data_IF_326020403718
#
_entry.id   IF_326020403718
#
_cell.length_a   1.000
_cell.length_b   1.000
_cell.length_c   1.000
_cell.angle_alpha   90.00
_cell.angle_beta   90.00
_cell.angle_gamma   90.00
#
_symmetry.space_group_name_H-M   'P 1'
#
loop_
_entity.id
_entity.type
_entity.pdbx_description
1 polymer ?
#
# COMPACT_ATOMS: atom_id res chain seq x y z
N UNK A 1 -21.14 35.56 -4.11
CA UNK A 1 -20.64 35.33 -5.35
C UNK A 1 -19.28 35.40 -5.26
N UNK A 2 -18.91 34.22 -3.72
CA UNK A 2 -17.53 33.36 -3.51
C UNK A 2 -18.04 31.97 -3.82
N UNK A 3 -18.97 31.42 -4.11
CA UNK A 3 -18.96 29.68 -4.33
C UNK A 3 -18.92 29.82 -5.63
N UNK A 4 -18.73 30.43 -6.69
CA UNK A 4 -18.73 30.31 -7.85
C UNK A 4 -16.66 30.64 -8.43
N UNK A 5 -16.05 31.19 -7.67
CA UNK A 5 -14.42 30.98 -7.71
C UNK A 5 -14.19 30.18 -7.15
N UNK A 6 -14.86 29.73 -6.37
CA UNK A 6 -14.32 27.94 -5.78
C UNK A 6 -14.68 26.83 -6.48
N UNK A 7 -15.74 26.57 -7.34
CA UNK A 7 -16.25 25.84 -8.16
C UNK A 7 -15.76 25.64 -9.37
N UNK A 8 -15.32 26.68 -9.67
CA UNK A 8 -15.35 27.21 -11.24
C UNK A 8 -14.43 26.37 -12.23
N UNK A 9 -15.08 25.91 -13.05
CA UNK A 9 -14.61 24.99 -13.97
C UNK A 9 -13.43 25.18 -14.88
N UNK A 10 -12.17 24.55 -15.17
CA UNK A 10 -11.08 24.91 -15.50
C UNK A 10 -10.04 26.03 -14.80
N UNK A 11 -10.89 27.02 -13.93
CA UNK A 11 -9.84 27.57 -13.14
C UNK A 11 -10.48 28.34 -11.87
N UNK A 12 -11.11 27.43 -11.40
CA UNK A 12 -11.62 27.47 -9.85
C UNK A 12 -10.71 27.07 -8.70
N UNK A 13 -10.85 27.47 -7.89
CA UNK A 13 -9.71 26.73 -6.55
C UNK A 13 -9.23 25.98 -6.54
N UNK A 14 -10.59 24.68 -6.09
CA UNK A 14 -10.71 23.53 -6.20
C UNK A 14 -9.74 22.48 -7.09
N UNK A 15 -10.40 22.69 -8.15
CA UNK A 15 -10.09 21.99 -9.84
C UNK A 15 -8.03 22.28 -10.01
N UNK A 16 -8.21 23.67 -9.65
CA UNK A 16 -6.32 24.02 -9.74
C UNK A 16 -5.93 23.89 -8.45
N UNK A 17 -6.16 23.81 -7.48
CA UNK A 17 -5.21 22.48 -5.71
C UNK A 17 -5.56 21.52 -6.18
N UNK A 18 -6.46 20.72 -6.80
CA UNK A 18 -6.07 19.27 -7.31
C UNK A 18 -4.94 19.07 -8.34
N UNK A 19 -5.01 20.17 -9.38
CA UNK A 19 -3.96 19.61 -10.56
C UNK A 19 -2.78 20.34 -9.87
N UNK A 20 -2.84 21.19 -9.00
CA UNK A 20 -1.13 21.73 -8.60
C UNK A 20 -1.34 20.69 -7.58
N UNK A 21 -1.96 19.64 -7.24
CA UNK A 21 -1.83 18.23 -6.09
C UNK A 21 -1.23 19.25 -4.27
N UNK A 22 -2.21 19.82 -4.02
CA UNK A 22 -2.31 21.16 -2.99
C UNK A 22 -3.10 20.30 -1.94
N UNK A 23 -4.20 20.23 -2.62
CA UNK A 23 -5.22 19.00 -1.35
C UNK A 23 -6.18 17.90 -2.54
N UNK A 24 -6.53 16.97 -2.03
CA UNK A 24 -7.87 16.14 -2.70
C UNK A 24 -8.88 16.08 -1.51
N UNK A 25 -10.42 15.82 -2.79
CA UNK A 25 -11.09 15.63 -2.06
C UNK A 25 -11.33 13.96 -1.94
N UNK A 26 -12.17 13.86 -0.66
CA UNK A 26 -12.10 12.56 -0.10
C UNK A 26 -14.14 12.90 0.26
N UNK A 27 -14.71 11.17 0.89
CA UNK A 27 -15.65 11.25 0.92
C UNK A 27 -15.80 10.80 2.27
N UNK A 28 -16.18 11.40 3.28
CA UNK A 28 -16.74 10.78 4.31
C UNK A 28 -18.28 10.72 4.60
N UNK A 29 -18.82 9.59 4.81
CA UNK A 29 -20.52 9.14 5.11
C UNK A 29 -21.16 9.88 3.97
N UNK A 30 -20.38 9.84 2.94
CA UNK A 30 -21.10 10.53 1.62
C UNK A 30 -21.26 11.79 0.95
N UNK A 31 -20.47 12.58 1.84
CA UNK A 31 -20.08 14.27 2.32
C UNK A 31 -18.67 13.86 1.33
N UNK A 32 -18.57 15.11 0.77
CA UNK A 32 -17.03 15.51 0.17
C UNK A 32 -16.48 16.38 1.06
N UNK A 33 -15.06 16.32 1.41
CA UNK A 33 -14.43 17.15 2.11
C UNK A 33 -13.47 17.11 1.48
N UNK A 34 -12.76 18.61 2.14
CA UNK A 34 -11.03 18.47 1.28
C UNK A 34 -9.86 17.89 2.18
N UNK A 35 -9.20 16.91 1.66
CA UNK A 35 -7.91 17.04 2.87
C UNK A 35 -6.67 17.83 2.20
N UNK A 36 -5.71 18.47 2.95
CA UNK A 36 -4.21 18.58 2.35
C UNK A 36 -3.43 17.37 1.80
N UNK A 37 -2.43 18.27 0.91
CA UNK A 37 -1.58 16.84 -0.05
C UNK A 37 -0.03 17.39 0.80
N UNK A 38 -0.12 16.44 1.85
CA UNK A 38 1.18 16.69 2.65
C UNK A 38 2.86 16.24 2.41
N UNK A 39 2.49 14.92 1.67
CA UNK A 39 3.74 14.15 1.17
C UNK A 39 3.39 13.78 -0.36
N UNK A 40 4.56 13.03 -0.76
CA UNK A 40 4.58 12.49 -2.11
C UNK A 40 4.11 11.08 -1.21
N UNK A 41 4.08 10.20 -3.19
CA UNK A 41 4.08 9.04 -2.61
C UNK A 41 4.70 8.28 -2.67
N UNK A 42 4.17 7.12 -1.52
CA UNK A 42 5.80 6.54 -1.04
C UNK A 42 4.91 5.01 -0.99
N UNK A 43 5.72 3.58 -0.95
CA UNK A 43 4.96 2.46 -0.45
C UNK A 43 5.75 1.86 0.82
N UNK A 44 4.66 1.95 1.75
CA UNK A 44 5.14 1.20 3.04
C UNK A 44 4.76 -0.65 3.18
N UNK A 45 5.55 -0.76 3.39
CA UNK A 45 5.41 -2.71 3.87
C UNK A 45 5.99 -2.78 4.76
N UNK A 46 4.90 -3.60 5.43
CA UNK A 46 4.69 -3.98 7.47
C UNK A 46 3.99 -5.45 7.23
N UNK A 47 4.77 -6.34 8.12
CA UNK A 47 4.66 -7.42 8.44
C UNK A 47 3.60 -7.94 9.76
N UNK A 48 2.58 -8.64 9.99
CA UNK A 48 1.85 -9.06 11.25
C UNK A 48 1.70 -10.88 11.30
N UNK A 49 2.63 -11.35 12.27
CA UNK A 49 2.67 -12.36 12.65
C UNK A 49 1.59 -13.25 13.68
N UNK A 50 1.28 -14.06 13.49
CA UNK A 50 0.51 -15.09 14.39
C UNK A 50 0.65 -16.28 14.53
N UNK A 51 -0.22 -17.31 15.59
CA UNK A 51 -0.07 -18.79 15.39
C UNK A 51 -0.83 -19.37 14.23
N UNK A 52 -1.64 -18.68 12.85
CA UNK A 52 -2.33 -18.98 12.34
C UNK A 52 -1.70 -18.91 10.32
N UNK A 53 -0.67 -18.05 10.72
CA UNK A 53 -0.04 -17.46 9.63
C UNK A 53 0.90 -15.90 9.89
N UNK A 54 1.31 -15.77 8.77
CA UNK A 54 1.91 -14.13 8.41
C UNK A 54 0.87 -13.22 7.43
N UNK A 55 0.47 -12.65 7.86
CA UNK A 55 -0.27 -10.98 7.55
C UNK A 55 1.09 -10.05 6.38
N UNK A 56 0.91 -10.44 5.17
CA UNK A 56 1.94 -9.26 4.39
C UNK A 56 1.07 -7.95 3.95
N UNK A 57 1.80 -6.69 4.47
CA UNK A 57 1.09 -5.38 4.06
C UNK A 57 1.97 -4.80 3.29
N UNK A 58 1.62 -4.43 1.98
CA UNK A 58 1.80 -3.42 0.87
C UNK A 58 0.55 -2.31 0.64
N UNK A 59 0.95 -1.35 1.35
CA UNK A 59 0.60 -0.08 0.92
C UNK A 59 0.69 0.71 0.13
N UNK A 60 0.50 1.16 -0.89
CA UNK A 60 0.26 2.04 -1.42
C UNK A 60 -0.08 3.46 -1.48
N UNK A 61 0.65 4.66 -0.81
CA UNK A 61 0.50 5.57 0.13
C UNK A 61 0.50 6.68 -1.11
N UNK A 62 -0.65 7.30 -0.75
CA UNK A 62 -0.96 8.97 -1.78
C UNK A 62 -0.60 9.87 -0.78
N UNK A 63 -0.70 9.56 0.47
CA UNK A 63 0.01 10.55 1.59
C UNK A 63 0.22 10.39 2.68
N UNK A 64 1.11 9.68 3.00
CA UNK A 64 1.77 8.92 4.53
C UNK A 64 1.72 10.09 5.27
N UNK A 65 2.31 11.24 4.86
CA UNK A 65 2.10 12.50 6.08
C UNK A 65 0.68 13.24 6.42
N UNK A 66 -0.14 12.94 5.60
CA UNK A 66 -1.60 13.24 5.94
C UNK A 66 -2.39 11.97 6.90
N UNK A 67 -2.30 10.80 6.61
CA UNK A 67 -2.68 9.45 7.23
C UNK A 67 -1.88 9.46 8.84
N UNK A 68 -0.63 9.48 8.83
CA UNK A 68 0.11 9.97 9.80
C UNK A 68 -0.57 10.96 10.76
N UNK A 69 -0.81 12.27 10.55
CA UNK A 69 -0.82 13.49 11.17
C UNK A 69 -2.64 13.52 11.67
N UNK A 70 -3.36 12.19 10.81
CA UNK A 70 -4.56 12.21 11.80
C UNK A 70 -4.56 11.18 12.29
N UNK A 71 -3.61 9.94 12.32
CA UNK A 71 -3.69 8.89 13.57
C UNK A 71 -3.54 9.54 14.77
N UNK A 72 -1.91 10.89 14.65
CA UNK A 72 -1.47 11.40 15.60
C UNK A 72 -1.97 12.44 16.27
N UNK A 73 -2.63 13.22 15.15
CA UNK A 73 -3.03 14.55 15.97
C UNK A 73 -4.79 14.76 16.12
N UNK A 74 -5.39 14.19 15.02
CA UNK A 74 -6.98 13.74 15.10
C UNK A 74 -7.70 12.72 16.07
N UNK A 75 -7.13 11.49 16.02
CA UNK A 75 -7.26 10.27 16.79
C UNK A 75 -6.70 10.42 17.79
N UNK A 76 -5.58 11.15 18.29
CA UNK A 76 -4.99 11.34 19.27
C UNK A 76 -3.79 9.79 19.61
N UNK A 77 -3.69 9.22 18.95
CA UNK A 77 -3.19 7.72 19.00
C UNK A 77 -1.93 7.83 20.44
N UNK A 78 -1.88 6.98 21.45
CA UNK A 78 -0.79 7.57 22.33
C UNK A 78 0.32 6.76 21.30
N UNK A 79 1.55 6.82 21.27
CA UNK A 79 2.56 6.22 20.78
C UNK A 79 3.87 5.53 22.04
N UNK A 80 4.27 4.37 21.49
CA UNK A 80 5.52 4.03 22.16
C UNK A 80 5.84 4.55 22.81
N UNK A 81 6.65 4.73 24.16
CA UNK A 81 7.45 5.45 24.85
C UNK A 81 8.87 5.16 24.39
N UNK A 82 9.35 4.13 24.01
CA UNK A 82 10.84 3.79 23.27
C UNK A 82 11.14 2.07 22.22
N UNK A 83 11.07 2.88 21.13
CA UNK A 83 11.15 4.30 20.56
C UNK A 83 9.80 4.54 20.48
N UNK A 84 9.68 6.21 20.16
CA UNK A 84 8.54 7.37 19.57
C UNK A 84 8.02 6.82 18.82
N UNK A 85 6.83 5.67 18.90
CA UNK A 85 5.76 5.56 17.24
C UNK A 85 5.50 5.14 17.63
N UNK A 86 3.69 5.13 16.40
CA UNK A 86 2.60 4.62 16.61
C UNK A 86 3.31 2.97 16.51
N UNK A 87 2.85 1.85 17.25
CA UNK A 87 2.48 0.92 17.29
C UNK A 87 0.81 0.37 17.00
N UNK A 88 0.56 -0.52 16.43
CA UNK A 88 -0.72 -1.32 16.58
C UNK A 88 -0.98 -2.11 17.87
N UNK A 89 0.10 -3.27 17.61
CA UNK A 89 0.54 -4.03 19.28
C UNK A 89 0.46 -3.35 20.41
N UNK A 90 0.94 -1.72 20.34
CA UNK A 90 0.83 -0.84 21.48
C UNK A 90 -0.60 -0.22 21.72
N UNK A 91 -1.44 -0.33 20.95
CA UNK A 91 -3.10 -0.13 21.24
C UNK A 91 -3.59 -0.90 22.15
N UNK A 92 -4.60 -0.14 22.93
CA UNK A 92 -5.76 -0.89 24.15
C UNK A 92 -6.67 -0.85 22.92
N UNK A 93 -7.95 -1.80 23.49
CA UNK A 93 -8.68 -1.88 22.64
C UNK A 93 -9.81 -0.66 22.78
N UNK A 94 -9.35 0.14 23.18
CA UNK A 94 -10.34 1.71 23.09
C UNK A 94 -9.51 2.45 21.54
N UNK A 95 -8.46 2.43 21.99
CA UNK A 95 -7.52 3.01 20.62
C UNK A 95 -8.03 2.36 19.19
N UNK A 96 -7.84 1.02 19.44
CA UNK A 96 -8.29 -0.12 18.09
C UNK A 96 -9.34 0.12 17.19
N UNK A 97 -10.68 0.19 18.65
CA UNK A 97 -12.03 0.83 18.30
C UNK A 97 -12.18 2.13 17.68
N UNK A 98 -11.18 3.20 17.84
CA UNK A 98 -11.16 4.18 17.58
C UNK A 98 -10.95 4.19 15.79
N UNK A 99 -9.64 3.63 16.14
CA UNK A 99 -9.21 3.68 14.50
C UNK A 99 -9.80 2.69 13.41
N UNK A 100 -10.45 1.41 13.97
CA UNK A 100 -11.67 0.87 13.05
C UNK A 100 -12.58 1.47 12.75
N UNK A 101 -12.83 2.30 13.86
CA UNK A 101 -14.48 3.23 12.75
C UNK A 101 -14.11 4.31 12.08
N UNK A 102 -13.22 4.76 11.87
CA UNK A 102 -12.05 5.72 11.39
C UNK A 102 -11.16 5.21 10.22
N UNK A 103 -11.18 3.87 9.58
CA UNK A 103 -10.44 3.27 8.57
C UNK A 103 -10.44 3.63 7.60
N UNK A 104 -12.22 3.84 7.03
CA UNK A 104 -12.30 3.85 5.79
C UNK A 104 -11.54 5.49 5.91
N UNK A 105 -11.98 6.33 6.37
CA UNK A 105 -11.32 7.85 6.50
C UNK A 105 -9.68 7.72 5.98
N UNK A 106 -9.39 7.25 6.62
CA UNK A 106 -8.29 6.87 6.84
C UNK A 106 -7.65 5.87 5.23
N UNK A 107 -8.28 5.39 4.70
CA UNK A 107 -7.33 4.75 3.30
C UNK A 107 -7.85 5.86 2.54
N UNK A 108 -8.78 6.58 2.83
CA UNK A 108 -8.82 7.66 1.17
C UNK A 108 -8.19 8.62 1.61
N UNK A 109 -7.91 8.72 2.35
CA UNK A 109 -6.97 10.22 3.56
C UNK A 109 -5.31 9.64 2.56
N UNK A 110 -4.90 8.73 2.55
CA UNK A 110 -3.59 7.91 2.58
C UNK A 110 -3.42 7.10 1.71
N UNK A 111 -4.44 6.36 1.40
CA UNK A 111 -3.88 5.09 0.78
C UNK A 111 -4.37 5.35 -0.80
N UNK A 112 -3.33 4.63 -2.55
CA UNK A 112 -4.17 4.46 -3.40
C UNK A 112 -4.69 3.04 -3.63
N UNK A 113 -3.76 2.41 -3.01
CA UNK A 113 -3.53 0.64 -3.13
C UNK A 113 -3.82 -0.10 -1.60
N UNK A 114 -4.30 -0.91 -1.05
CA UNK A 114 -3.76 -1.58 -0.25
C UNK A 114 -3.83 -3.21 -0.40
N UNK A 115 -2.25 -4.23 -0.30
CA UNK A 115 -2.12 -5.11 -0.74
C UNK A 115 -2.00 -6.32 0.46
N UNK A 116 -2.88 -7.04 0.90
CA UNK A 116 -2.73 -7.95 1.85
C UNK A 116 -2.80 -9.98 1.89
N UNK A 117 -1.02 -10.41 1.72
CA UNK A 117 -0.97 -11.70 1.67
C UNK A 117 -1.40 -12.46 3.32
N UNK A 118 -2.62 -13.31 3.60
CA UNK A 118 -2.02 -14.07 4.26
C UNK A 118 -1.40 -15.33 4.04
N UNK A 119 -0.18 -15.81 4.90
CA UNK A 119 0.23 -16.74 4.07
C UNK A 119 0.96 -17.35 5.09
N UNK A 120 0.63 -19.14 5.01
CA UNK A 120 1.88 -20.37 6.69
C UNK A 120 2.95 -20.65 5.67
N UNK A 121 3.16 -19.93 4.40
CA UNK A 121 4.64 -20.13 3.90
C UNK A 121 5.99 -20.16 3.92
N UNK A 122 6.07 -18.91 4.86
CA UNK A 122 7.52 -18.15 5.71
C UNK A 122 7.75 -19.08 6.82
N UNK A 123 7.34 -19.87 7.26
CA UNK A 123 7.74 -20.88 8.28
C UNK A 123 7.51 -22.13 8.19
N UNK A 124 8.97 -22.99 8.75
CA UNK A 124 8.94 -24.33 8.18
C UNK A 124 8.92 -24.63 6.50
N UNK A 125 9.51 -23.90 5.63
CA UNK A 125 9.63 -23.70 4.01
C UNK A 125 10.79 -24.88 3.50
N UNK A 126 10.25 -25.49 2.42
CA UNK A 126 11.14 -26.08 1.66
C UNK A 126 12.11 -25.68 0.84
N UNK A 127 11.76 -24.40 0.31
CA UNK A 127 12.62 -23.66 -0.34
C UNK A 127 13.23 -22.54 0.13
N UNK A 128 14.10 -21.66 -0.84
CA UNK A 128 14.73 -20.15 -0.29
C UNK A 128 13.50 -19.14 -0.05
N UNK A 129 13.85 -18.59 0.97
CA UNK A 129 13.13 -17.59 1.17
C UNK A 129 12.54 -16.82 0.47
N UNK A 130 13.41 -16.31 -0.81
CA UNK A 130 13.39 -15.31 -1.40
C UNK A 130 12.82 -15.85 -2.67
N UNK A 131 12.64 -17.09 -2.90
CA UNK A 131 11.84 -17.87 -3.94
C UNK A 131 10.14 -18.03 -3.35
N UNK A 132 9.87 -18.18 -2.49
CA UNK A 132 9.03 -18.32 -1.45
C UNK A 132 8.35 -16.88 -1.85
N UNK A 133 9.04 -15.51 -1.37
CA UNK A 133 8.31 -13.85 -1.54
C UNK A 133 8.12 -13.93 -2.72
N UNK A 134 8.54 -14.23 -3.95
CA UNK A 134 8.55 -13.88 -5.16
C UNK A 134 7.25 -14.45 -5.79
N UNK A 135 7.15 -15.58 -5.11
CA UNK A 135 6.05 -16.75 -5.65
C UNK A 135 4.86 -16.63 -5.28
N UNK A 136 4.96 -15.82 -3.48
CA UNK A 136 3.72 -15.07 -3.19
C UNK A 136 3.29 -13.46 -3.58
N UNK A 137 4.01 -12.79 -4.31
CA UNK A 137 3.81 -11.36 -5.16
C UNK A 137 3.50 -12.50 -6.24
N UNK A 138 3.95 -13.31 -7.02
CA UNK A 138 3.35 -13.32 -8.47
C UNK A 138 2.24 -14.37 -8.36
N UNK A 139 2.05 -14.90 -7.27
CA UNK A 139 0.90 -15.52 -7.09
C UNK A 139 0.10 -15.00 -7.02
N UNK A 140 -0.83 -13.64 -6.45
CA UNK A 140 -1.13 -12.35 -6.14
C UNK A 140 -1.74 -11.98 -8.15
N UNK A 141 -0.89 -11.90 -8.80
CA UNK A 141 -0.88 -10.93 -10.02
C UNK A 141 -0.96 -12.09 -11.43
N UNK A 142 -0.71 -13.78 -11.49
CA UNK A 142 -1.02 -14.53 -12.35
C UNK A 142 -2.54 -15.27 -12.39
N UNK A 143 -2.57 -16.05 -12.74
CA UNK A 143 -4.39 -16.36 -13.34
C UNK A 143 -4.04 -17.03 -15.04
N UNK A 144 -4.67 -18.13 -14.91
CA UNK A 144 -4.96 -18.81 -16.02
C UNK A 144 -6.60 -18.97 -16.98
N UNK A 145 -7.02 -18.37 -15.86
CA UNK A 145 -9.03 -18.16 -16.04
C UNK A 145 -8.99 -17.13 -17.29
N UNK A 146 -9.64 -17.25 -18.45
CA UNK A 146 -9.54 -16.65 -19.71
C UNK A 146 -10.01 -14.64 -19.39
N UNK A 147 -11.15 -14.62 -18.67
CA UNK A 147 -11.57 -13.82 -18.12
C UNK A 147 -11.02 -12.90 -16.36
N UNK A 148 -10.37 -14.26 -15.61
CA UNK A 148 -9.24 -13.42 -14.35
C UNK A 148 -7.75 -12.81 -14.95
N UNK A 149 -7.17 -13.32 -15.92
CA UNK A 149 -6.26 -12.98 -17.00
C UNK A 149 -6.00 -11.84 -16.67
N UNK A 150 -6.52 -10.53 -17.40
CA UNK A 150 -6.51 -9.47 -17.51
C UNK A 150 -7.03 -8.19 -16.25
N UNK A 151 -7.76 -8.80 -16.02
CA UNK A 151 -7.90 -8.33 -14.91
C UNK A 151 -6.73 -8.36 -13.88
N UNK A 152 -6.31 -9.24 -13.43
CA UNK A 152 -4.70 -9.74 -13.18
C UNK A 152 -3.82 -8.94 -13.72
N UNK A 153 -3.56 -8.81 -14.97
CA UNK A 153 -2.50 -7.99 -15.50
C UNK A 153 -2.60 -6.55 -15.70
N UNK A 154 -3.78 -6.28 -15.48
CA UNK A 154 -4.22 -4.52 -14.88
C UNK A 154 -4.26 -4.08 -13.39
N UNK A 155 -4.27 -5.16 -12.48
CA UNK A 155 -4.02 -5.15 -11.21
C UNK A 155 -2.39 -5.16 -11.03
N UNK A 156 -1.93 -5.61 -11.73
CA UNK A 156 -0.25 -6.08 -11.91
C UNK A 156 0.49 -4.80 -12.27
N UNK A 157 -0.01 -4.43 -13.34
CA UNK A 157 0.66 -2.94 -14.05
C UNK A 157 -0.09 -1.89 -12.96
N UNK A 158 -0.97 -1.83 -12.33
CA UNK A 158 -1.65 -0.59 -10.85
C UNK A 158 -0.25 -1.05 -10.36
N UNK A 159 -0.29 -1.77 -9.75
CA UNK A 159 0.39 -1.95 -8.02
C UNK A 159 1.60 -2.16 -8.99
N UNK A 160 2.85 -2.18 -9.92
CA UNK A 160 3.88 -1.76 -10.69
C UNK A 160 3.89 0.10 -10.67
N UNK A 161 3.08 0.60 -11.23
CA UNK A 161 2.90 1.91 -11.41
C UNK A 161 3.33 2.38 -10.32
N UNK A 162 2.40 2.12 -9.20
CA UNK A 162 2.55 2.45 -7.57
C UNK A 162 4.05 2.32 -6.89
N UNK A 163 4.52 1.46 -7.35
CA UNK A 163 5.62 0.78 -6.87
C UNK A 163 7.15 1.19 -7.79
N UNK A 164 7.05 1.47 -8.97
CA UNK A 164 8.36 1.70 -9.56
C UNK A 164 8.69 3.22 -9.52
N UNK A 165 10.22 3.37 -9.16
CA UNK A 165 10.34 4.67 -9.34
C UNK A 165 9.25 5.77 -8.00
N UNK A 166 9.57 4.66 -6.53
CA UNK A 166 8.51 5.41 -5.69
C UNK A 166 9.52 5.04 -4.38
N UNK A 167 9.36 5.79 -3.47
CA UNK A 167 10.44 5.24 -2.39
C UNK A 167 10.14 4.29 -1.64
N UNK A 168 9.89 3.10 -1.26
CA UNK A 168 9.51 1.95 -0.13
C UNK A 168 10.21 1.78 0.77
N UNK A 169 9.07 2.26 2.07
CA UNK A 169 9.98 2.56 3.57
C UNK A 169 9.58 0.12 3.97
N UNK A 170 10.33 -0.40 4.34
CA UNK A 170 9.88 -1.80 4.65
C UNK A 170 10.41 -1.96 6.08
N UNK A 171 9.56 -2.05 6.85
CA UNK A 171 9.92 -2.39 7.84
C UNK A 171 9.24 -3.92 8.04
N UNK A 172 10.21 -5.53 8.12
CA UNK A 172 9.58 -6.29 7.58
C UNK A 172 10.18 -7.64 8.96
N UNK A 173 9.52 -8.37 8.98
CA UNK A 173 10.36 -9.65 10.02
C UNK A 173 10.75 -10.88 9.10
N UNK A 174 10.67 -10.44 7.80
CA UNK A 174 11.20 -12.09 6.59
C UNK A 174 12.62 -12.13 7.10
N UNK A 175 13.06 -12.88 8.00
CA UNK A 175 14.60 -13.48 8.43
C UNK A 175 14.87 -14.34 7.74
N UNK A 176 15.73 -14.77 7.08
CA UNK A 176 17.55 -13.88 6.84
C UNK A 176 17.01 -12.72 5.87
N UNK A 177 16.00 -12.91 4.69
CA UNK A 177 15.56 -11.71 3.45
C UNK A 177 15.53 -10.42 4.22
N UNK A 178 16.77 -9.56 3.73
CA UNK A 178 16.91 -7.95 4.13
C UNK A 178 15.70 -7.20 3.06
N UNK A 179 15.61 -6.11 3.98
CA UNK A 179 14.52 -5.22 3.20
C UNK A 179 14.96 -4.26 1.69
N UNK A 180 15.87 -4.26 1.77
CA UNK A 180 16.72 -3.71 0.34
C UNK A 180 16.04 -5.17 -0.69
N UNK A 181 16.17 -6.55 -0.83
CA UNK A 181 15.69 -7.50 -1.35
C UNK A 181 14.67 -7.87 -1.60
N UNK A 182 13.79 -8.11 -0.63
CA UNK A 182 12.34 -7.38 -0.19
C UNK A 182 12.24 -6.78 -1.85
N UNK A 183 12.22 -5.19 -1.49
CA UNK A 183 12.09 -3.89 -2.32
C UNK A 183 12.48 -4.22 -3.44
N UNK A 184 13.94 -4.67 -4.09
CA UNK A 184 13.88 -4.81 -5.25
C UNK A 184 13.07 -6.38 -5.45
N UNK A 185 12.52 -7.51 -5.03
CA UNK A 185 12.06 -8.43 -5.83
C UNK A 185 10.56 -8.33 -5.81
N UNK A 186 10.00 -7.06 -4.81
CA UNK A 186 8.63 -6.60 -4.91
C UNK A 186 8.55 -5.54 -6.90
N UNK A 187 9.11 -5.19 -6.91
CA UNK A 187 9.17 -4.22 -8.28
C UNK A 187 9.74 -5.07 -9.14
N UNK A 188 10.54 -5.84 -9.46
CA UNK A 188 11.05 -6.73 -10.40
C UNK A 188 10.10 -7.98 -10.75
N UNK A 189 9.11 -8.31 -9.54
CA UNK A 189 8.19 -9.52 -9.53
C UNK A 189 7.01 -8.61 -10.57
N UNK A 190 6.58 -7.39 -9.88
CA UNK A 190 5.61 -6.51 -10.51
C UNK A 190 6.16 -6.33 -11.85
N UNK A 191 6.92 -6.03 -12.54
CA UNK A 191 7.77 -5.64 -13.70
C UNK A 191 7.05 -6.64 -14.67
N UNK A 192 6.74 -7.43 -14.40
CA UNK A 192 6.83 -8.77 -15.36
C UNK A 192 7.84 -8.37 -16.81
N UNK A 193 9.19 -8.17 -16.74
CA UNK A 193 9.82 -7.91 -17.14
C UNK A 193 10.18 -6.74 -18.09
N UNK A 194 9.59 -6.09 -17.73
CA UNK A 194 9.46 -4.39 -18.03
C UNK A 194 11.15 -3.70 -17.22
N UNK A 195 11.66 -3.06 -17.85
CA UNK A 195 12.28 -2.32 -17.13
C UNK A 195 12.25 -1.46 -15.31
N UNK A 196 12.42 -1.97 -14.51
CA UNK A 196 12.17 -1.48 -13.26
C UNK A 196 13.27 -0.60 -12.67
N UNK A 197 12.99 0.20 -11.65
CA UNK A 197 13.79 0.66 -10.45
C UNK A 197 13.37 0.91 -9.05
N UNK A 198 13.93 0.38 -8.42
CA UNK A 198 13.61 -0.07 -7.40
C UNK A 198 13.88 0.96 -5.91
N UNK A 199 13.49 1.77 -5.07
CA UNK A 199 13.87 2.61 -4.19
C UNK A 199 13.51 2.21 -3.12
N UNK A 200 14.57 1.84 -2.50
CA UNK A 200 14.37 1.37 -0.43
C UNK A 200 15.27 2.45 -0.27
N UNK A 201 14.20 3.25 0.69
CA UNK A 201 14.52 4.08 2.01
C UNK A 201 14.80 3.33 3.24
N UNK A 202 16.05 4.00 3.20
CA UNK A 202 16.96 2.77 4.93
C UNK A 202 16.46 4.05 5.97
N UNK A 203 15.25 3.68 6.17
CA UNK A 203 14.61 4.40 7.83
C UNK A 203 14.49 3.19 8.39
N UNK A 204 14.42 3.14 10.31
CA UNK A 204 13.79 2.55 11.26
C UNK A 204 12.57 2.74 11.12
N UNK A 205 11.52 2.41 11.69
CA UNK A 205 9.96 2.33 12.03
C UNK A 205 9.90 3.83 12.86
N UNK A 206 10.79 4.14 13.36
CA UNK A 206 10.79 5.41 14.95
C UNK A 206 10.76 6.40 13.65
N UNK A 207 11.83 6.81 12.48
CA UNK A 207 11.21 7.51 11.59
C UNK A 207 11.03 7.47 10.45
N UNK A 208 9.95 6.48 10.13
CA UNK A 208 9.38 6.29 9.03
C UNK A 208 7.75 5.91 9.08
N UNK A 209 7.34 7.40 8.73
CA UNK A 209 5.77 7.68 8.95
C UNK A 209 5.10 6.56 8.18
N UNK A 210 5.59 5.77 6.51
CA UNK A 210 5.60 4.74 6.04
C UNK A 210 5.37 3.77 6.83
N UNK A 211 6.15 3.54 7.68
CA UNK A 211 6.21 2.28 7.68
C UNK A 211 5.34 2.11 9.42
N UNK A 212 5.30 3.34 10.30
CA UNK A 212 4.23 3.45 11.24
C UNK A 212 2.59 3.01 10.98
N UNK A 213 2.01 4.53 9.62
CA UNK A 213 1.52 4.16 9.47
C UNK A 213 0.91 2.54 8.75
N UNK A 214 1.72 2.13 7.99
CA UNK A 214 1.56 0.76 7.22
C UNK A 214 1.30 -0.74 8.76
N UNK A 215 1.93 -0.25 9.52
CA UNK A 215 1.75 -0.96 10.88
C UNK A 215 0.36 -0.83 11.28
N UNK A 216 -0.20 0.26 11.39
CA UNK A 216 -1.39 0.24 11.98
C UNK A 216 -2.60 -0.16 10.92
N UNK A 217 -2.08 0.13 9.81
CA UNK A 217 -3.11 -0.09 8.54
C UNK A 217 -3.41 -1.94 8.58
N UNK A 218 -1.75 -2.40 8.57
CA UNK A 218 -1.57 -4.12 8.57
C UNK A 218 -2.84 -4.60 10.06
N UNK A 219 -2.50 -4.14 11.18
CA UNK A 219 -2.90 -4.72 12.02
C UNK A 219 -4.13 -5.04 12.53
N UNK A 220 -5.08 -3.71 11.30
CA UNK A 220 -6.50 -2.85 12.03
C UNK A 220 -7.06 -4.02 10.55
N UNK A 221 -6.54 -4.65 9.26
CA UNK A 221 -6.74 -5.10 8.14
C UNK A 221 -6.76 -6.73 8.45
N UNK A 222 -5.70 -7.08 9.23
CA UNK A 222 -6.06 -7.89 9.92
C UNK A 222 -6.89 -8.30 10.79
N UNK A 223 -7.11 -7.49 11.58
CA UNK A 223 -8.51 -7.73 12.76
C UNK A 223 -9.64 -8.22 11.81
N UNK A 224 -10.04 -7.29 10.80
CA UNK A 224 -11.01 -7.46 10.14
C UNK A 224 -10.96 -8.42 9.16
N UNK A 225 -9.81 -8.92 9.00
CA UNK A 225 -10.30 -10.45 7.43
C UNK A 225 -10.20 -11.59 9.06
N UNK A 226 -10.01 -11.65 9.98
CA UNK A 226 -9.85 -12.29 11.21
C UNK A 226 -11.55 -12.33 11.66
N UNK A 227 -12.07 -11.35 11.48
CA UNK A 227 -13.53 -11.07 11.95
C UNK A 227 -14.40 -11.74 11.02
N UNK A 228 -14.07 -11.36 9.47
CA UNK A 228 -14.75 -11.99 8.15
C UNK A 228 -15.29 -11.01 7.96
N UNK A 229 -15.18 -8.88 8.27
CA UNK A 229 -15.56 -7.92 7.72
C UNK A 229 -14.69 -7.62 6.87
N UNK A 230 -13.58 -7.67 6.23
CA UNK A 230 -12.75 -6.82 5.31
C UNK A 230 -13.36 -6.42 4.14
N UNK A 231 -14.67 -6.98 3.97
CA UNK A 231 -15.26 -6.67 2.63
C UNK A 231 -16.29 -5.02 3.06
N UNK A 232 -16.23 -4.75 4.37
CA UNK A 232 -17.13 -4.01 4.75
C UNK A 232 -15.95 -2.28 4.34
N UNK A 233 -15.22 -2.74 4.19
CA UNK A 233 -14.19 -1.57 3.75
C UNK A 233 -13.42 -1.55 2.34
N UNK A 234 -14.33 -2.50 1.54
CA UNK A 234 -14.36 -2.86 0.02
C UNK A 234 -13.10 -3.42 -0.22
N UNK A 235 -12.29 -4.37 0.65
CA UNK A 235 -11.65 -5.55 -0.25
C UNK A 235 -12.16 -6.53 -0.83
N UNK A 236 -11.61 -6.99 -1.48
CA UNK A 236 -11.99 -7.90 -2.56
C UNK A 236 -10.76 -9.24 -2.14
N UNK A 237 -11.03 -10.27 -1.61
CA UNK A 237 -10.43 -11.31 -1.95
C UNK A 237 -10.24 -11.90 -3.37
N UNK A 238 -9.25 -12.23 -3.54
CA UNK A 238 -8.77 -12.77 -5.00
C UNK A 238 -8.05 -13.97 -5.26
N UNK A 239 -8.47 -14.72 -5.62
CA UNK A 239 -7.88 -16.00 -5.99
C UNK A 239 -6.49 -16.06 -5.98
N UNK A 240 -5.55 -16.87 -5.32
CA UNK A 240 -3.86 -16.94 -5.20
C UNK A 240 -4.03 -18.32 -6.44
N UNK A 241 -2.78 -17.83 -7.46
CA UNK A 241 -2.30 -18.93 -8.68
C UNK A 241 -0.83 -19.87 -7.47
N UNK A 242 -1.45 -20.66 -6.84
CA UNK A 242 -0.83 -21.84 -6.34
C UNK A 242 0.54 -22.26 -6.77
N UNK A 243 1.13 -21.72 -6.43
CA UNK A 243 2.89 -21.37 -6.92
C UNK A 243 3.70 -22.31 -6.05
N UNK A 244 3.05 -21.83 -4.47
CA UNK A 244 4.11 -22.37 -3.59
C UNK A 244 4.57 -23.86 -3.24
N UNK A 245 5.31 -24.32 -2.90
CA UNK A 245 5.72 -25.99 -2.62
C UNK A 245 5.66 -26.21 -0.95
N UNK A 246 4.81 -27.49 -1.19
CA UNK A 246 4.31 -28.00 -0.10
C UNK A 246 2.55 -27.75 -0.06
N UNK A 247 2.09 -28.97 0.62
CA UNK A 247 0.78 -29.72 -0.01
C UNK A 247 0.21 -28.37 1.09
N UNK A 248 0.08 -28.23 2.72
CA UNK A 248 -0.14 -27.30 3.41
C UNK A 248 -0.42 -26.11 3.35
N UNK A 249 1.18 -25.68 2.28
CA UNK A 249 1.15 -24.12 2.27
C UNK A 249 0.24 -23.33 1.23
N UNK A 250 -0.32 -22.56 1.44
CA UNK A 250 -1.47 -21.03 0.45
C UNK A 250 -1.41 -19.90 1.05
N UNK A 251 -1.23 -18.96 0.58
CA UNK A 251 -2.51 -17.73 0.66
C UNK A 251 -3.68 -17.15 0.39
N UNK A 252 -3.85 -16.60 1.35
CA UNK A 252 -4.67 -15.81 0.64
C UNK A 252 -4.41 -14.12 0.33
N UNK A 253 -5.22 -13.71 -0.12
CA UNK A 253 -4.72 -12.30 -1.07
C UNK A 253 -5.97 -11.46 -0.98
N UNK A 254 -6.32 -10.15 -0.34
CA UNK A 254 -7.13 -9.61 -0.14
C UNK A 254 -6.14 -8.02 -0.81
N UNK A 255 -7.27 -7.60 -1.68
CA UNK A 255 -7.36 -6.25 -2.16
C UNK A 255 -8.01 -4.94 -1.95
N UNK A 256 -7.68 -3.44 -1.42
CA UNK A 256 -8.48 -2.53 -1.85
C UNK A 256 -7.51 -1.37 -2.64
N UNK A 257 -8.26 -0.83 -3.47
CA UNK A 257 -8.02 -0.02 -3.95
C UNK A 257 -8.93 1.68 -4.08
N UNK A 258 -8.45 2.69 -4.13
CA UNK A 258 -9.48 3.58 -3.86
C UNK A 258 -10.18 4.27 -5.12
N UNK A 259 -10.86 4.34 -5.00
CA UNK A 259 -12.00 4.56 -5.96
C UNK A 259 -11.88 6.13 -6.46
N UNK A 260 -12.00 6.86 -5.48
CA UNK A 260 -11.68 8.21 -5.61
C UNK A 260 -10.76 8.54 -6.88
N UNK A 261 -10.88 9.20 -7.83
CA UNK A 261 -9.68 9.43 -8.84
C UNK A 261 -8.57 9.53 -8.28
N UNK A 262 -7.66 8.72 -8.77
CA UNK A 262 -5.92 9.29 -8.03
C UNK A 262 -5.03 10.45 -9.26
N UNK A 263 -5.05 11.81 -8.66
CA UNK A 263 -4.43 12.52 -10.45
C UNK A 263 -3.03 12.21 -10.11
N UNK A 264 -2.14 11.47 -9.14
CA UNK A 264 -1.24 10.96 -9.10
C UNK A 264 -1.04 10.21 -10.45
N UNK A 265 -1.58 9.75 -10.83
CA UNK A 265 -1.21 8.26 -11.52
C UNK A 265 -1.84 8.49 -13.09
N UNK A 266 -2.63 8.69 -13.64
CA UNK A 266 -2.76 9.52 -14.95
C UNK A 266 -1.75 10.90 -15.34
N UNK A 267 -1.04 11.43 -14.52
CA UNK A 267 0.27 12.45 -14.68
C UNK A 267 1.38 11.73 -15.18
N UNK A 268 1.70 10.22 -14.49
CA UNK A 268 2.52 9.18 -15.31
C UNK A 268 2.84 8.84 -16.54
N UNK A 269 2.84 9.74 -17.71
CA UNK A 269 2.36 8.68 -18.83
C UNK A 269 4.78 8.85 -18.99
N UNK A 270 5.14 7.53 -19.25
CA UNK A 270 6.02 6.37 -19.51
C UNK A 270 7.10 8.08 -20.32
N UNK A 271 7.75 8.26 -19.69
CA UNK A 271 9.17 9.10 -19.91
C UNK A 271 9.87 8.12 -21.57
N UNK A 272 9.51 8.35 -22.12
CA UNK A 272 10.30 7.45 -23.39
C UNK A 272 12.01 8.00 -23.21
N UNK A 273 12.43 6.93 -22.27
CA UNK A 273 13.79 7.09 -22.21
C UNK A 273 14.86 6.97 -23.84
N UNK A 274 14.02 7.76 -24.35
CA UNK A 274 15.32 8.20 -26.02
C UNK A 274 16.74 8.62 -25.34
N UNK A 275 17.93 7.70 -25.20
CA UNK A 275 18.87 7.75 -24.98
C UNK A 275 19.38 9.02 -25.80
N UNK A 276 20.07 9.90 -25.10
CA UNK A 276 20.53 10.62 -26.87
C UNK A 276 21.95 9.76 -27.48
N UNK A 277 21.98 9.63 -28.53
CA UNK A 277 22.82 8.84 -29.52
C UNK A 277 24.26 9.24 -28.97
N UNK A 278 24.95 7.85 -29.01
CA UNK A 278 26.47 8.00 -28.60
C UNK A 278 27.11 8.67 -29.57
N UNK A 279 27.76 9.56 -29.75
CA UNK A 279 28.32 10.08 -30.56
C UNK A 279 29.92 9.25 -30.57
N UNK A 280 30.14 8.71 -31.76
CA UNK A 280 31.48 7.50 -31.98
C UNK A 280 32.47 8.70 -32.29
N UNK A 281 33.48 8.03 -31.87
CA UNK A 281 34.74 8.99 -31.94
C UNK A 281 35.39 9.74 -32.93
#
# INVERSE_FOLDING_TARGET
>A
MAKTELYRKSSGWIEKGEKDRKFKEILVREKPFIVPILSKQTVGIDTSGESDGTYICIACLCDAKCGYAFLDRHLQLPKAKEPVELKWAKLNRDYRKKVMENLQILFQMSASAILIIKTNALVGREEKLTDVFVKLIDGCFSGYKHNEGEARAKLRSRFFELTDDVQIHCDSDFTPLTTPVIVHQLVKTLSGGRPFTPLHVVLKSEASHPIQLSDIICGAVKSLIQEDKESELGFKQISFNKKLKGKSKDAKVFVWENQARDPGVESRKPLARTLPPLEAP
#
